data_IF_676269765259
#
_entry.id   IF_676269765259
#
_cell.length_a   1.000
_cell.length_b   1.000
_cell.length_c   1.000
_cell.angle_alpha   90.00
_cell.angle_beta   90.00
_cell.angle_gamma   90.00
#
_symmetry.space_group_name_H-M   'P 1'
#
loop_
_entity.id
_entity.type
_entity.pdbx_description
1 polymer ?
#
# COMPACT_ATOMS: atom_id res chain seq x y z
N UNK A 1 5.01 7.58 15.26
CA UNK A 1 3.81 6.51 15.52
C UNK A 1 3.99 6.08 14.05
N UNK A 2 3.95 4.68 13.65
CA UNK A 2 3.98 3.85 12.42
C UNK A 2 2.76 3.36 11.53
N UNK A 3 2.64 3.73 10.51
CA UNK A 3 1.48 3.91 9.45
C UNK A 3 1.86 3.30 8.62
N UNK A 4 1.12 2.48 8.05
CA UNK A 4 0.94 1.74 6.64
C UNK A 4 -0.17 1.94 5.91
N UNK A 5 0.09 1.92 4.33
CA UNK A 5 -0.86 2.44 3.57
C UNK A 5 -1.03 1.52 2.59
N UNK A 6 -2.54 1.30 2.19
CA UNK A 6 -2.39 -0.23 0.58
C UNK A 6 -1.69 0.55 -0.31
N UNK A 7 -1.73 -0.08 -1.63
CA UNK A 7 -1.46 0.30 -2.76
C UNK A 7 -2.32 0.85 -3.69
N UNK A 8 -3.53 0.81 -3.28
CA UNK A 8 -4.84 2.17 -3.79
C UNK A 8 -4.99 3.04 -3.01
N UNK A 9 -4.35 3.26 -1.94
CA UNK A 9 -4.59 4.18 -1.02
C UNK A 9 -3.46 5.14 -1.26
N UNK A 10 -1.86 4.77 -1.56
CA UNK A 10 -1.40 5.54 -2.37
C UNK A 10 -1.39 6.12 -3.57
N UNK A 11 -2.27 5.31 -4.47
CA UNK A 11 -2.69 5.90 -5.99
C UNK A 11 -3.78 7.24 -5.51
N UNK A 12 -4.14 6.68 -4.57
CA UNK A 12 -5.43 7.98 -4.10
C UNK A 12 -5.38 8.89 -5.18
N UNK A 13 -3.67 10.06 -4.84
CA UNK A 13 -3.02 11.17 -5.05
C UNK A 13 -3.29 11.60 -6.73
N UNK A 14 -3.66 10.55 -7.22
CA UNK A 14 -3.35 10.50 -8.56
C UNK A 14 -4.74 9.91 -9.06
N UNK A 15 -5.59 9.85 -8.57
CA UNK A 15 -7.29 9.67 -9.27
C UNK A 15 -8.00 10.75 -9.96
N UNK A 16 -8.83 10.47 -10.70
CA UNK A 16 -9.34 11.74 -10.91
C UNK A 16 -10.43 12.08 -9.60
N UNK A 17 -10.29 13.61 -9.62
CA UNK A 17 -11.21 13.86 -8.34
C UNK A 17 -12.51 14.44 -8.35
N UNK A 18 -12.87 14.01 -9.66
CA UNK A 18 -14.36 14.74 -10.32
C UNK A 18 -15.30 14.67 -9.34
N UNK A 19 -15.36 12.70 -8.42
CA UNK A 19 -15.96 12.69 -7.54
C UNK A 19 -15.60 13.45 -5.65
N UNK A 20 -16.27 13.91 -4.81
CA UNK A 20 -15.91 14.61 -4.18
C UNK A 20 -15.79 13.73 -3.02
N UNK A 21 -15.85 12.71 -2.74
CA UNK A 21 -15.23 11.40 -2.06
C UNK A 21 -14.32 11.26 -2.07
N UNK A 22 -13.22 10.91 -3.85
CA UNK A 22 -12.05 10.55 -4.09
C UNK A 22 -11.28 11.97 -3.87
N UNK A 23 -11.64 13.34 -3.89
CA UNK A 23 -11.18 14.55 -3.47
C UNK A 23 -10.92 14.66 -2.64
N UNK A 24 -11.46 14.23 -1.66
CA UNK A 24 -11.26 14.21 0.31
C UNK A 24 -10.42 13.08 0.61
N UNK A 25 -10.54 11.85 0.11
CA UNK A 25 -9.87 10.88 0.25
C UNK A 25 -7.88 11.03 -0.33
N UNK A 26 -7.87 11.44 -0.96
CA UNK A 26 -6.60 12.31 -2.09
C UNK A 26 -6.00 13.04 -0.93
N UNK A 27 -6.63 13.71 -0.77
CA UNK A 27 -6.35 15.26 0.35
C UNK A 27 -6.21 14.61 1.40
N UNK A 28 -6.68 13.59 2.24
CA UNK A 28 -6.34 13.35 3.66
C UNK A 28 -4.89 12.12 3.01
N UNK A 29 -4.64 11.45 2.09
CA UNK A 29 -3.51 10.64 1.86
C UNK A 29 -2.18 11.83 1.61
N UNK A 30 -2.80 13.03 0.74
CA UNK A 30 -1.65 13.97 1.13
C UNK A 30 -1.03 14.62 2.21
N UNK A 31 -2.22 14.23 3.01
CA UNK A 31 -1.75 15.28 4.63
C UNK A 31 -1.10 14.50 5.26
N UNK A 32 -1.30 12.64 5.48
CA UNK A 32 -0.74 11.80 5.83
C UNK A 32 1.20 11.70 5.34
N UNK A 33 1.39 11.70 3.96
CA UNK A 33 2.45 11.82 3.17
C UNK A 33 3.52 13.24 3.90
N UNK A 34 2.74 14.18 3.70
CA UNK A 34 3.13 15.79 4.62
C UNK A 34 3.66 15.06 5.74
N UNK A 35 2.79 14.86 6.85
CA UNK A 35 3.43 14.42 7.96
C UNK A 35 4.30 13.00 8.38
N UNK A 36 4.55 12.58 7.06
CA UNK A 36 5.70 11.39 6.86
C UNK A 36 6.82 12.19 6.20
N UNK A 37 7.02 12.78 5.94
CA UNK A 37 7.92 13.58 5.39
C UNK A 37 8.58 14.68 6.85
N UNK A 38 7.94 15.19 6.97
CA UNK A 38 7.91 16.33 8.59
C UNK A 38 8.56 15.33 9.59
N UNK A 39 8.20 14.06 9.28
CA UNK A 39 8.74 12.82 10.99
C UNK A 39 7.66 13.29 11.18
N UNK A 40 6.74 13.35 11.44
CA UNK A 40 5.50 13.34 12.49
C UNK A 40 5.03 11.77 12.48
N UNK A 41 4.59 10.65 11.37
CA UNK A 41 4.58 9.88 11.28
C UNK A 41 5.37 8.90 10.20
N UNK A 42 5.87 7.44 10.83
CA UNK A 42 6.86 6.88 9.98
C UNK A 42 6.01 5.64 9.20
N UNK A 43 6.10 6.17 7.78
CA UNK A 43 5.61 5.12 6.79
C UNK A 43 6.17 4.05 6.65
N UNK A 44 5.81 2.65 6.62
CA UNK A 44 6.20 1.70 6.45
C UNK A 44 5.33 0.75 5.43
N UNK A 45 6.28 0.26 4.54
CA UNK A 45 6.07 -0.48 3.36
C UNK A 45 6.55 -2.01 3.83
N UNK A 46 6.15 -2.64 2.79
CA UNK A 46 6.63 -4.23 2.80
C UNK A 46 6.52 -4.86 1.20
N UNK A 47 7.35 -6.07 1.35
CA UNK A 47 7.37 -6.96 0.18
C UNK A 47 6.14 -7.37 -0.40
N UNK A 48 4.71 -6.93 -0.21
CA UNK A 48 3.63 -7.45 -0.45
C UNK A 48 2.98 -6.29 -1.12
N UNK A 49 3.28 -4.71 -0.57
CA UNK A 49 3.14 -3.96 -0.97
C UNK A 49 4.06 -4.06 -2.79
N UNK A 50 5.42 -3.77 -2.87
CA UNK A 50 6.43 -3.79 -3.20
C UNK A 50 5.78 -4.49 -4.75
N UNK A 51 5.20 -5.57 -4.58
CA UNK A 51 5.10 -6.39 -4.92
C UNK A 51 3.23 -5.93 -5.96
N UNK A 52 2.63 -5.66 -5.34
CA UNK A 52 1.60 -5.19 -5.79
C UNK A 52 2.07 -4.16 -6.59
N UNK A 53 2.58 -3.17 -5.93
CA UNK A 53 3.43 -1.87 -7.27
C UNK A 53 3.38 -2.22 -8.24
N UNK A 54 4.50 -3.58 -8.32
CA UNK A 54 5.03 -3.83 -9.57
C UNK A 54 4.18 -4.32 -10.63
N UNK A 55 2.87 -4.77 -10.45
CA UNK A 55 1.89 -5.23 -11.10
C UNK A 55 0.56 -4.15 -11.73
N UNK A 56 1.03 -3.22 -11.03
CA UNK A 56 0.27 -2.17 -11.72
C UNK A 56 0.64 -2.09 -13.67
N UNK A 57 -0.42 -1.85 -14.47
CA UNK A 57 -0.05 -1.79 -15.74
C UNK A 57 -0.19 -0.54 -16.12
N UNK A 58 -0.20 0.63 -15.67
CA UNK A 58 0.28 1.67 -15.77
C UNK A 58 1.34 1.96 -15.39
N UNK A 59 2.31 2.66 -16.32
CA UNK A 59 3.77 2.62 -15.97
C UNK A 59 3.39 4.26 -15.12
N UNK A 60 3.04 5.34 -15.62
CA UNK A 60 2.92 6.41 -14.89
C UNK A 60 2.40 5.85 -13.32
N UNK A 61 0.93 5.92 -13.21
CA UNK A 61 0.59 4.84 -11.84
C UNK A 61 1.97 4.34 -10.93
N UNK A 62 2.64 3.52 -11.91
CA UNK A 62 3.36 2.57 -10.98
C UNK A 62 5.04 3.82 -10.64
N UNK A 63 5.55 4.36 -11.34
CA UNK A 63 6.29 5.28 -11.25
C UNK A 63 5.78 6.26 -10.11
N UNK A 64 4.67 6.55 -9.98
CA UNK A 64 4.30 7.49 -8.87
C UNK A 64 4.29 6.75 -7.67
N UNK A 65 3.51 5.60 -7.44
CA UNK A 65 3.73 4.53 -6.28
C UNK A 65 4.87 4.25 -5.75
N UNK A 66 5.96 4.07 -6.60
CA UNK A 66 7.37 3.70 -6.60
C UNK A 66 8.40 5.09 -5.52
N UNK A 67 7.44 6.33 -6.49
CA UNK A 67 8.26 7.44 -5.46
C UNK A 67 7.65 8.11 -4.29
N UNK A 68 6.49 7.76 -3.82
CA UNK A 68 6.12 7.89 -2.51
C UNK A 68 6.44 6.81 -1.57
N UNK A 69 7.27 5.32 -2.20
CA UNK A 69 7.53 4.30 -0.98
C UNK A 69 9.09 5.20 -0.89
N UNK A 70 9.28 5.92 -1.62
CA UNK A 70 10.47 6.60 -1.54
C UNK A 70 11.16 7.27 0.62
N UNK A 71 9.57 7.40 0.73
CA UNK A 71 9.52 8.33 1.49
C UNK A 71 9.02 7.31 3.12
N UNK A 72 8.61 6.14 2.74
CA UNK A 72 9.36 5.22 3.98
C UNK A 72 10.41 4.71 4.30
N UNK A 73 10.36 4.60 5.81
CA UNK A 73 11.48 4.63 6.76
C UNK A 73 11.88 3.19 7.08
N UNK A 74 11.15 2.27 6.34
CA UNK A 74 11.60 0.46 6.96
C UNK A 74 10.48 -0.67 5.33
N UNK A 75 10.85 -0.58 5.67
CA UNK A 75 9.90 -2.06 4.44
C UNK A 75 10.24 -3.24 5.31
N UNK A 76 8.83 -4.16 5.70
CA UNK A 76 8.85 -5.26 6.36
C UNK A 76 8.97 -6.34 4.96
N UNK A 77 9.91 -7.37 5.57
CA UNK A 77 10.32 -8.34 4.80
C UNK A 77 9.23 -9.30 5.20
N UNK A 78 8.92 -10.48 3.73
CA UNK A 78 8.04 -11.62 4.14
C UNK A 78 8.79 -12.56 5.41
N UNK A 79 8.29 -13.08 6.10
CA UNK A 79 8.38 -13.83 7.38
C UNK A 79 7.43 -15.51 7.42
N UNK A 80 8.29 -16.22 7.94
CA UNK A 80 7.44 -17.73 7.84
C UNK A 80 6.69 -17.42 9.11
N UNK A 81 6.71 -16.08 10.07
CA UNK A 81 5.75 -16.04 11.04
C UNK A 81 4.69 -15.21 10.31
N UNK A 82 4.79 -13.93 9.50
CA UNK A 82 3.33 -13.76 8.52
C UNK A 82 2.92 -14.48 7.96
N UNK A 83 3.30 -16.01 7.36
CA UNK A 83 3.05 -16.53 6.45
C UNK A 83 1.86 -17.39 7.28
N UNK A 84 2.43 -17.75 8.07
CA UNK A 84 1.64 -18.75 9.22
C UNK A 84 0.20 -17.89 9.46
N UNK A 85 0.48 -16.67 9.99
CA UNK A 85 -0.98 -14.98 10.53
C UNK A 85 -1.85 -15.78 8.99
N UNK A 86 -1.23 -15.41 7.75
CA UNK A 86 -2.25 -15.12 6.53
C UNK A 86 -2.94 -16.43 6.12
N UNK A 87 -1.97 -17.45 6.19
CA UNK A 87 -2.60 -18.75 6.35
C UNK A 87 -3.80 -19.32 6.91
N UNK A 88 -4.01 -18.63 8.34
CA UNK A 88 -5.10 -18.84 9.36
C UNK A 88 -5.77 -17.94 9.12
N UNK A 89 -5.65 -16.76 8.02
CA UNK A 89 -6.93 -15.80 8.19
C UNK A 89 -7.50 -16.28 6.32
N UNK A 90 -6.52 -17.13 5.89
CA UNK A 90 -7.33 -18.32 4.48
C UNK A 90 -8.30 -18.98 4.82
N UNK A 91 -7.70 -19.93 5.93
CA UNK A 91 -8.60 -21.16 6.24
C UNK A 91 -10.09 -20.46 7.13
N UNK A 92 -10.13 -18.76 7.45
CA UNK A 92 -10.98 -18.40 7.70
C UNK A 92 -12.07 -17.66 6.50
N UNK A 93 -11.85 -17.86 5.67
CA UNK A 93 -12.12 -17.05 4.04
C UNK A 93 -11.62 -15.77 3.70
N UNK A 94 -10.55 -15.41 4.27
CA UNK A 94 -10.09 -13.95 3.99
C UNK A 94 -9.49 -14.12 2.75
N UNK A 95 -8.87 -13.44 1.68
CA UNK A 95 -8.21 -13.41 0.68
C UNK A 95 -7.00 -12.98 1.29
N UNK A 96 -6.00 -13.47 0.40
CA UNK A 96 -4.18 -13.09 0.89
C UNK A 96 -4.06 -12.01 0.09
N UNK A 97 -4.90 -11.48 -0.69
CA UNK A 97 -4.50 -10.23 -1.64
C UNK A 97 -5.47 -9.40 -1.72
N UNK A 98 -5.83 -8.19 -1.77
CA UNK A 98 -7.06 -6.98 -1.98
C UNK A 98 -6.96 -6.93 -3.35
N UNK A 99 -6.66 -7.51 -4.59
CA UNK A 99 -7.11 -7.95 -5.79
C UNK A 99 -6.29 -9.07 -6.49
N UNK A 100 -7.68 -9.42 -7.04
CA UNK A 100 -7.75 -10.84 -7.40
C UNK A 100 -6.77 -11.19 -8.36
N UNK A 101 -5.75 -11.74 -7.49
CA UNK A 101 -4.11 -11.91 -7.62
C UNK A 101 -3.99 -13.76 -6.84
N UNK A 102 -4.77 -14.68 -7.67
CA UNK A 102 -4.37 -15.97 -6.74
C UNK A 102 -2.51 -16.77 -6.86
N UNK A 103 -1.63 -15.79 -6.84
CA UNK A 103 -0.25 -15.84 -6.96
C UNK A 103 0.76 -15.97 -5.79
N UNK A 104 -0.47 -15.96 -4.83
CA UNK A 104 0.52 -16.45 -3.56
C UNK A 104 -0.63 -17.51 -3.09
N UNK A 105 0.19 -19.06 -4.25
CA UNK A 105 -0.08 -20.44 -3.60
C UNK A 105 1.26 -20.15 -2.81
N UNK A 106 1.04 -20.12 -1.73
CA UNK A 106 2.56 -20.85 -0.69
C UNK A 106 2.09 -22.75 -0.78
#
# INVERSE_FOLDING_TARGET
MKIYLDCCSLQRPFDDKSQPRIAVEAEAVLVILSLCESNHLELISSDALLFEISRIPNHDRKEDAFAILKIAKETLGLSNEIEIVARSFENMGLKTLDKGFDYFRF
#
